data_IF_785241078971
#
_entry.id   IF_785241078971
#
_cell.length_a   1.000
_cell.length_b   1.000
_cell.length_c   1.000
_cell.angle_alpha   90.00
_cell.angle_beta   90.00
_cell.angle_gamma   90.00
#
_symmetry.space_group_name_H-M   'P 1'
#
loop_
_entity.id
_entity.type
_entity.pdbx_description
1 polymer ?
#
# COMPACT_ATOMS: atom_id res chain seq x y z
N UNK A 1 8.37 2.81 -12.03
CA UNK A 1 8.65 2.45 -10.53
C UNK A 1 8.18 0.57 -10.58
N UNK A 2 8.41 -0.07 -10.39
CA UNK A 2 8.05 -1.35 -10.15
C UNK A 2 7.47 -1.57 -9.27
N UNK A 3 5.79 -2.05 -9.16
CA UNK A 3 5.23 -2.76 -8.34
C UNK A 3 5.00 -4.31 -8.36
N UNK A 4 5.76 -4.63 -6.94
CA UNK A 4 5.60 -6.15 -6.74
C UNK A 4 3.76 -6.01 -6.57
N UNK A 5 3.27 -7.34 -6.49
CA UNK A 5 2.18 -7.95 -5.99
C UNK A 5 2.05 -9.34 -5.80
N UNK A 6 1.93 -9.60 -4.38
CA UNK A 6 1.24 -10.69 -3.81
C UNK A 6 -0.09 -11.08 -3.04
N UNK A 7 -0.43 -12.16 -4.02
CA UNK A 7 -2.03 -12.74 -3.70
C UNK A 7 -1.39 -13.33 -1.69
N UNK A 8 -2.20 -12.65 -0.78
CA UNK A 8 -2.39 -13.64 0.54
C UNK A 8 -3.25 -14.27 0.66
N UNK A 9 -3.61 -15.54 0.95
CA UNK A 9 -4.21 -16.96 0.78
C UNK A 9 -5.52 -16.55 1.95
N UNK A 10 -6.65 -15.71 1.68
CA UNK A 10 -7.40 -15.62 2.62
C UNK A 10 -7.47 -14.07 3.12
N UNK A 11 -6.60 -13.61 2.54
CA UNK A 11 -5.98 -11.96 3.60
C UNK A 11 -6.93 -11.01 2.59
N UNK A 12 -6.43 -10.99 0.95
CA UNK A 12 -6.60 -10.11 -0.25
C UNK A 12 -4.90 -9.97 -0.88
N UNK A 13 -4.49 -9.03 -1.55
CA UNK A 13 -3.46 -8.64 -2.14
C UNK A 13 -2.73 -7.46 -1.58
N UNK A 14 -1.76 -7.76 -1.23
CA UNK A 14 -0.74 -6.44 -1.11
C UNK A 14 0.37 -6.07 -2.29
N UNK A 15 0.30 -4.80 -2.74
CA UNK A 15 0.99 -3.97 -3.45
C UNK A 15 2.24 -3.60 -2.42
N UNK A 16 3.80 -3.76 -2.79
CA UNK A 16 3.91 -2.94 -2.34
C UNK A 16 5.40 -2.42 -3.57
N UNK A 17 6.33 -1.37 -3.37
CA UNK A 17 7.36 -0.30 -3.89
C UNK A 17 7.59 0.25 -3.28
N UNK A 18 8.93 0.73 -3.39
CA UNK A 18 9.83 1.59 -2.85
C UNK A 18 9.59 2.80 -3.56
N UNK A 19 10.14 3.74 -3.22
CA UNK A 19 10.07 5.43 -3.65
C UNK A 19 11.34 5.99 -4.04
N UNK A 20 11.14 6.72 -4.51
CA UNK A 20 12.49 7.41 -5.15
C UNK A 20 13.76 8.00 -4.16
N UNK A 21 13.00 8.27 -2.74
CA UNK A 21 13.91 8.53 -1.67
C UNK A 21 14.21 7.24 -0.71
N UNK A 22 13.48 5.79 -1.57
CA UNK A 22 13.87 5.10 -0.94
C UNK A 22 13.04 4.41 -0.18
N UNK A 23 12.00 5.05 0.86
CA UNK A 23 10.89 4.44 1.55
C UNK A 23 9.64 3.25 0.86
N UNK A 24 10.19 2.37 1.97
CA UNK A 24 9.13 1.13 1.32
C UNK A 24 7.49 1.13 1.87
N UNK A 25 6.65 1.13 0.98
CA UNK A 25 5.55 1.03 1.16
C UNK A 25 4.83 0.14 0.40
N UNK A 26 3.91 -0.67 1.42
CA UNK A 26 3.05 -1.63 1.03
C UNK A 26 1.47 -1.09 1.25
N UNK A 27 0.75 -1.28 0.52
CA UNK A 27 -0.83 -1.15 0.33
C UNK A 27 -1.30 -2.81 0.46
N UNK A 28 -2.23 -3.43 1.62
CA UNK A 28 -2.96 -4.02 1.38
C UNK A 28 -4.46 -3.96 1.08
N UNK A 29 -5.06 -4.80 -0.29
CA UNK A 29 -6.20 -4.97 -0.62
C UNK A 29 -6.85 -5.71 0.02
N UNK A 30 -7.71 -5.30 1.08
CA UNK A 30 -8.36 -6.94 1.83
C UNK A 30 -9.65 -7.07 1.54
N UNK A 31 -9.49 -8.56 1.66
CA UNK A 31 -11.44 -8.93 0.84
C UNK A 31 -12.43 -8.18 1.59
N UNK A 32 -12.42 -7.99 3.00
CA UNK A 32 -13.29 -7.25 3.55
C UNK A 32 -13.68 -5.86 2.43
N UNK A 33 -13.16 -5.34 1.41
CA UNK A 33 -13.30 -4.23 0.48
C UNK A 33 -12.37 -3.10 1.01
N UNK A 34 -11.55 -2.65 1.92
CA UNK A 34 -10.72 -2.17 2.83
C UNK A 34 -9.30 -1.87 2.34
N UNK A 35 -9.04 -1.15 2.65
CA UNK A 35 -7.31 -0.74 2.37
C UNK A 35 -6.20 -0.40 3.34
N UNK A 36 -5.27 -0.87 3.27
CA UNK A 36 -4.70 -0.20 4.73
C UNK A 36 -2.93 -0.06 3.83
N UNK A 37 -2.40 1.52 4.44
CA UNK A 37 -1.05 1.82 4.09
C UNK A 37 -0.33 1.37 5.21
N UNK A 38 0.70 0.91 4.69
CA UNK A 38 2.02 0.57 5.25
C UNK A 38 3.04 0.98 4.89
N UNK A 39 4.14 1.85 5.89
CA UNK A 39 5.39 1.87 5.57
C UNK A 39 6.49 1.24 6.34
N UNK A 40 7.93 0.49 5.44
CA UNK A 40 8.74 -0.05 6.08
C UNK A 40 9.60 1.18 7.03
N UNK A 41 9.82 0.52 8.72
CA UNK A 41 10.50 1.18 9.62
C UNK A 41 11.88 1.41 8.88
N UNK A 42 12.54 2.66 9.01
CA UNK A 42 13.79 2.93 8.66
C UNK A 42 14.70 2.25 9.34
N UNK A 43 15.09 1.98 10.47
CA UNK A 43 15.46 1.46 11.56
C UNK A 43 15.51 -0.63 11.62
N UNK A 44 14.19 -0.76 10.92
CA UNK A 44 14.12 -2.03 10.88
C UNK A 44 13.06 -2.38 9.58
N UNK A 45 14.22 -3.28 9.12
CA UNK A 45 13.37 -3.93 7.45
C UNK A 45 12.53 -4.47 7.36
N UNK A 46 12.09 -5.52 8.61
CA UNK A 46 11.52 -6.35 8.61
C UNK A 46 10.20 -5.75 9.40
N UNK A 47 9.91 -4.92 9.93
CA UNK A 47 8.72 -3.89 10.86
C UNK A 47 8.74 -2.91 9.82
N UNK A 48 6.92 -3.06 10.05
CA UNK A 48 5.79 -2.18 9.39
C UNK A 48 5.10 -1.49 10.21
N UNK A 49 5.35 -0.40 9.64
CA UNK A 49 4.62 0.75 10.60
C UNK A 49 3.06 1.02 10.12
N UNK A 50 1.69 0.88 10.49
CA UNK A 50 0.27 1.12 9.94
C UNK A 50 0.48 2.36 10.15
N UNK A 51 -0.10 3.15 8.54
CA UNK A 51 -0.40 4.65 8.45
C UNK A 51 -1.94 5.37 8.84
N UNK A 52 -2.75 4.60 7.88
CA UNK A 52 -3.80 4.48 7.62
C UNK A 52 -4.73 3.04 7.51
N UNK A 53 -5.65 3.60 7.38
CA UNK A 53 -6.72 2.82 6.55
C UNK A 53 -7.93 3.45 5.73
N UNK A 54 -8.04 2.86 4.83
CA UNK A 54 -9.30 3.57 3.94
C UNK A 54 -10.25 2.51 3.57
N UNK A 55 -11.46 3.02 3.30
CA UNK A 55 -12.57 2.54 2.90
C UNK A 55 -12.09 2.40 1.05
N UNK A 56 -12.98 1.52 0.46
CA UNK A 56 -12.99 1.68 -1.15
C UNK A 56 -12.94 2.90 -1.83
N UNK A 57 -13.98 3.80 -1.20
CA UNK A 57 -14.08 4.99 -2.15
C UNK A 57 -13.04 6.20 -1.25
N UNK A 58 -12.36 5.96 -0.38
CA UNK A 58 -11.26 6.63 -0.29
C UNK A 58 -9.55 6.22 -1.10
N UNK A 59 -9.77 5.57 -0.88
CA UNK A 59 -8.75 4.26 -2.05
C UNK A 59 -8.85 4.66 -3.22
N UNK A 60 -10.40 4.78 -3.79
CA UNK A 60 -10.44 5.38 -4.84
C UNK A 60 -10.03 6.62 -5.43
N UNK A 61 -10.47 7.27 -3.80
CA UNK A 61 -10.11 9.25 -4.54
C UNK A 61 -8.01 9.45 -4.22
N UNK A 62 -7.68 8.65 -3.65
CA UNK A 62 -6.25 8.11 -3.65
C UNK A 62 -5.30 7.69 -4.64
N UNK A 63 -6.16 6.73 -5.25
CA UNK A 63 -5.60 6.15 -6.98
C UNK A 63 -6.02 7.70 -7.74
N UNK A 64 -7.25 8.22 -7.95
CA UNK A 64 -7.60 9.08 -8.85
C UNK A 64 -6.39 10.04 -8.58
N UNK A 65 -5.99 10.49 -7.54
CA UNK A 65 -4.80 11.98 -7.28
C UNK A 65 -3.72 11.10 -7.81
N UNK A 66 -3.46 10.12 -7.50
CA UNK A 66 -1.82 9.74 -8.18
C UNK A 66 -1.84 9.48 -9.24
N UNK A 67 -3.00 9.15 -10.08
CA UNK A 67 -3.11 9.38 -11.70
C UNK A 67 -3.51 10.33 -12.48
N UNK A 68 -3.96 11.67 -11.67
CA UNK A 68 -4.50 12.83 -11.74
C UNK A 68 -3.28 13.48 -12.51
N UNK A 69 -2.12 13.42 -12.34
CA UNK A 69 -1.05 14.37 -13.10
C UNK A 69 -0.48 13.23 -13.61
N UNK A 70 -0.26 12.75 -14.91
CA UNK A 70 0.70 12.66 -16.16
C UNK A 70 1.17 13.67 -17.29
#
# INVERSE_FOLDING_TARGET
MDVAAELLPGRGVVHEFVTDEGAGVSVHAARDGTFELYTRCEDDRDTYRWRLRLTGGEAQTVATIFTARR
#
